data_IF_954744083690
#
_entry.id   IF_954744083690
#
_cell.length_a   1.000
_cell.length_b   1.000
_cell.length_c   1.000
_cell.angle_alpha   90.00
_cell.angle_beta   90.00
_cell.angle_gamma   90.00
#
_symmetry.space_group_name_H-M   'P 1'
#
loop_
_entity.id
_entity.type
_entity.pdbx_description
1 polymer ?
#
# COMPACT_ATOMS: atom_id res chain seq x y z
N UNK A 1 -0.08 46.07 8.15
CA UNK A 1 -1.59 45.16 8.02
C UNK A 1 -1.74 45.38 6.46
N UNK A 2 -1.86 46.93 5.94
CA UNK A 2 -2.87 47.17 4.71
C UNK A 2 -2.14 46.31 3.67
N UNK A 3 -0.77 45.93 3.65
CA UNK A 3 0.01 45.54 2.78
C UNK A 3 -0.13 44.32 2.34
N UNK A 4 -0.05 43.87 3.48
CA UNK A 4 -0.32 41.87 3.84
C UNK A 4 -1.16 41.95 3.09
N UNK A 5 -2.37 41.90 3.78
CA UNK A 5 -3.87 42.15 2.60
C UNK A 5 -4.02 41.88 1.15
N UNK A 6 -2.90 42.82 0.80
CA UNK A 6 -3.10 42.72 -0.77
C UNK A 6 -2.66 41.74 -1.55
N UNK A 7 -1.30 41.13 -0.76
CA UNK A 7 -0.33 40.26 -1.30
C UNK A 7 -1.20 39.08 -1.17
N UNK A 8 -1.70 38.79 0.09
CA UNK A 8 -2.95 37.59 0.24
C UNK A 8 -3.55 37.76 -0.81
N UNK A 9 -4.48 38.93 -0.61
CA UNK A 9 -5.59 38.82 -1.81
C UNK A 9 -5.09 38.24 -3.51
N UNK A 10 -3.68 38.67 -3.80
CA UNK A 10 -3.11 38.72 -5.12
C UNK A 10 -3.21 37.05 -5.48
N UNK A 11 -2.12 36.71 -4.51
CA UNK A 11 -1.87 34.90 -4.04
C UNK A 11 -3.59 34.42 -4.28
N UNK A 12 -4.42 34.58 -3.60
CA UNK A 12 -6.01 33.87 -3.52
C UNK A 12 -6.77 34.09 -4.53
N UNK A 13 -6.14 35.26 -5.47
CA UNK A 13 -6.42 35.59 -6.92
C UNK A 13 -6.39 35.21 -8.07
N UNK A 14 -4.68 34.40 -7.55
CA UNK A 14 -4.17 33.93 -8.97
C UNK A 14 -4.52 32.30 -8.13
N UNK A 15 -4.82 31.53 -7.54
CA UNK A 15 -5.34 30.27 -6.91
C UNK A 15 -6.73 30.08 -8.29
N UNK A 16 -7.53 31.16 -7.34
CA UNK A 16 -8.78 31.08 -7.95
C UNK A 16 -8.74 30.99 -9.48
N UNK A 17 -7.98 32.20 -10.32
CA UNK A 17 -7.89 31.46 -11.82
C UNK A 17 -7.19 30.30 -12.09
N UNK A 18 -6.33 30.00 -11.93
CA UNK A 18 -5.72 28.67 -11.89
C UNK A 18 -6.57 27.43 -11.69
N UNK A 19 -7.76 27.69 -10.75
CA UNK A 19 -8.42 26.94 -10.10
C UNK A 19 -9.85 26.71 -11.51
N UNK A 20 -10.02 27.94 -11.73
CA UNK A 20 -11.34 28.32 -12.77
C UNK A 20 -10.63 27.61 -14.50
N UNK A 21 -9.31 27.85 -14.63
CA UNK A 21 -8.83 27.76 -15.47
C UNK A 21 -8.83 26.05 -15.71
N UNK A 22 -8.40 25.13 -14.63
CA UNK A 22 -8.87 24.01 -14.69
C UNK A 22 -9.79 23.22 -14.75
N UNK A 23 -10.74 23.63 -14.22
CA UNK A 23 -12.30 23.48 -14.23
C UNK A 23 -12.76 23.72 -15.53
N UNK A 24 -12.44 24.96 -16.17
CA UNK A 24 -12.80 25.35 -17.63
C UNK A 24 -12.37 24.50 -18.54
N UNK A 25 -11.37 23.67 -18.57
CA UNK A 25 -10.77 23.13 -19.20
C UNK A 25 -11.38 21.77 -19.33
N UNK A 26 -11.29 21.05 -18.16
CA UNK A 26 -12.27 19.59 -17.46
C UNK A 26 -13.67 20.02 -18.32
N UNK A 27 -14.42 21.19 -18.04
CA UNK A 27 -15.63 21.22 -18.67
C UNK A 27 -15.54 20.92 -19.94
N UNK A 28 -14.45 21.45 -20.47
CA UNK A 28 -14.48 21.71 -22.22
C UNK A 28 -13.66 20.15 -22.71
N UNK A 29 -13.16 18.93 -21.97
CA UNK A 29 -12.78 18.12 -22.24
C UNK A 29 -14.38 16.93 -22.01
N UNK A 30 -15.07 17.33 -21.15
CA UNK A 30 -16.17 16.07 -20.48
C UNK A 30 -17.34 16.76 -21.21
N UNK A 31 -17.26 18.21 -22.15
CA UNK A 31 -18.42 18.62 -23.05
C UNK A 31 -19.03 17.99 -24.35
N UNK A 32 -17.91 17.14 -24.79
CA UNK A 32 -18.33 16.30 -25.80
C UNK A 32 -18.90 14.49 -25.64
N UNK A 33 -18.46 14.43 -23.95
CA UNK A 33 -19.10 13.22 -23.30
C UNK A 33 -20.14 13.56 -22.95
N UNK A 34 -20.28 15.18 -22.02
CA UNK A 34 -22.01 15.40 -21.88
C UNK A 34 -23.22 15.36 -22.80
N UNK A 35 -22.84 15.92 -24.26
CA UNK A 35 -23.53 16.30 -24.96
C UNK A 35 -23.86 14.45 -25.77
N UNK A 36 -23.39 13.75 -25.62
CA UNK A 36 -23.20 12.09 -26.03
C UNK A 36 -23.83 11.71 -24.85
N UNK A 37 -23.63 11.68 -23.76
CA UNK A 37 -24.79 10.98 -22.64
C UNK A 37 -25.86 11.76 -22.34
N UNK A 38 -25.83 13.07 -22.24
CA UNK A 38 -27.41 13.75 -22.19
C UNK A 38 -27.91 14.49 -23.33
N UNK A 39 -28.23 13.22 -25.08
CA UNK A 39 -29.01 14.51 -25.73
C UNK A 39 -29.63 15.38 -25.24
N UNK A 40 -29.59 16.57 -25.20
CA UNK A 40 -30.80 17.30 -24.74
C UNK A 40 -31.82 16.98 -25.66
N UNK A 41 -32.98 16.50 -25.54
CA UNK A 41 -34.38 16.74 -25.52
C UNK A 41 -34.87 18.24 -26.12
N UNK A 42 -34.19 18.49 -26.77
CA UNK A 42 -34.73 19.61 -28.24
C UNK A 42 -36.07 18.74 -28.33
N UNK A 43 -36.75 19.01 -27.68
CA UNK A 43 -38.33 18.78 -28.36
C UNK A 43 -38.85 19.69 -28.91
N UNK A 44 -38.63 19.39 -30.26
CA UNK A 44 -39.26 19.99 -31.38
C UNK A 44 -40.51 20.19 -30.92
N UNK A 45 -41.45 21.66 -30.94
CA UNK A 45 -42.75 21.89 -30.30
C UNK A 45 -43.46 21.25 -31.50
N UNK A 46 -43.53 19.50 -31.74
CA UNK A 46 -44.39 19.07 -32.64
C UNK A 46 -45.84 20.32 -32.83
N UNK A 47 -46.60 20.61 -33.65
CA UNK A 47 -47.40 20.92 -33.83
C UNK A 47 -48.66 20.28 -33.51
N UNK A 48 -49.19 20.48 -31.84
CA UNK A 48 -50.51 19.48 -31.84
C UNK A 48 -51.51 19.20 -32.46
N UNK A 49 -51.14 17.94 -33.13
CA UNK A 49 -52.54 16.97 -33.52
C UNK A 49 -53.18 16.45 -32.20
N UNK A 50 -54.11 16.64 -32.56
CA UNK A 50 -55.80 15.66 -31.45
C UNK A 50 -55.05 14.29 -31.19
N UNK A 51 -54.35 13.89 -30.56
CA UNK A 51 -53.88 12.29 -29.58
C UNK A 51 -55.22 11.90 -29.62
N UNK A 52 -55.73 10.79 -30.15
CA UNK A 52 -56.36 9.63 -29.73
C UNK A 52 -55.35 8.88 -29.14
N UNK A 53 -55.85 8.87 -27.22
CA UNK A 53 -55.05 7.56 -26.75
C UNK A 53 -55.48 6.30 -27.35
N UNK A 54 -54.01 5.53 -27.50
CA UNK A 54 -54.25 4.37 -28.01
C UNK A 54 -53.96 3.91 -26.43
N UNK A 55 -54.52 3.14 -25.89
CA UNK A 55 -54.58 2.01 -24.56
C UNK A 55 -54.13 0.75 -24.67
N UNK A 56 -53.19 0.63 -25.60
CA UNK A 56 -52.41 -0.69 -26.32
C UNK A 56 -51.15 -0.15 -26.13
N UNK A 57 -50.85 1.56 -26.14
CA UNK A 57 -48.89 2.27 -26.07
C UNK A 57 -48.19 2.46 -24.47
N UNK A 58 -48.99 2.15 -23.36
CA UNK A 58 -48.46 2.56 -22.29
C UNK A 58 -47.45 1.55 -21.79
N UNK A 59 -47.50 0.30 -22.07
CA UNK A 59 -45.99 -1.21 -21.78
C UNK A 59 -45.18 -0.46 -22.91
N UNK A 60 -44.91 -0.16 -23.87
CA UNK A 60 -44.08 -0.07 -24.96
C UNK A 60 -43.31 1.55 -24.48
N UNK A 61 -43.69 2.25 -24.00
CA UNK A 61 -42.86 3.43 -23.54
C UNK A 61 -42.57 3.52 -22.02
N UNK A 62 -42.56 2.49 -21.35
CA UNK A 62 -41.68 1.81 -20.15
C UNK A 62 -40.42 1.01 -20.45
N UNK A 63 -40.58 0.61 -21.61
CA UNK A 63 -39.40 -0.40 -21.64
C UNK A 63 -38.08 0.61 -22.95
N UNK A 64 -38.11 1.59 -23.29
CA UNK A 64 -37.09 2.54 -23.32
C UNK A 64 -36.58 2.92 -22.05
N UNK A 65 -36.34 2.70 -21.00
CA UNK A 65 -35.01 2.55 -19.92
C UNK A 65 -33.80 2.49 -20.37
N UNK A 66 -33.24 3.53 -21.12
CA UNK A 66 -31.81 3.30 -22.02
C UNK A 66 -30.73 2.92 -20.75
N UNK A 67 -30.33 1.81 -20.22
CA UNK A 67 -29.86 1.22 -19.52
C UNK A 67 -28.56 1.76 -19.78
N UNK A 68 -28.34 2.83 -19.17
CA UNK A 68 -26.63 3.31 -19.39
C UNK A 68 -25.68 2.88 -18.45
N UNK A 69 -24.23 1.67 -19.15
CA UNK A 69 -23.88 1.00 -18.82
C UNK A 69 -23.00 1.65 -17.49
N UNK A 70 -23.30 0.71 -16.48
CA UNK A 70 -22.80 1.38 -14.92
C UNK A 70 -21.55 1.49 -15.16
N UNK A 71 -20.64 1.37 -15.70
CA UNK A 71 -19.20 1.55 -16.01
C UNK A 71 -19.22 2.72 -16.10
N UNK A 72 -20.06 3.54 -16.73
CA UNK A 72 -19.59 5.24 -16.95
C UNK A 72 -19.34 6.07 -15.52
N UNK A 73 -20.63 5.14 -14.90
CA UNK A 73 -20.78 5.94 -13.63
C UNK A 73 -19.56 5.88 -12.84
N UNK A 74 -19.08 4.81 -12.87
CA UNK A 74 -18.16 4.88 -12.21
C UNK A 74 -16.71 5.39 -13.10
N UNK A 75 -16.14 5.29 -13.90
CA UNK A 75 -15.19 6.03 -14.97
C UNK A 75 -15.66 7.77 -14.28
N UNK A 76 -16.71 8.25 -14.96
CA UNK A 76 -16.59 9.87 -14.15
C UNK A 76 -16.56 9.82 -12.64
N UNK A 77 -16.44 9.38 -12.03
CA UNK A 77 -16.38 9.75 -10.51
C UNK A 77 -15.20 8.99 -9.90
N UNK A 78 -13.93 8.14 -10.90
CA UNK A 78 -12.53 7.92 -10.37
C UNK A 78 -12.28 9.12 -11.32
N UNK A 79 -12.60 9.65 -12.43
CA UNK A 79 -11.74 10.98 -13.05
C UNK A 79 -12.48 12.07 -11.65
N UNK A 80 -13.15 12.27 -11.42
CA UNK A 80 -14.02 13.57 -10.54
C UNK A 80 -13.14 13.31 -9.17
N UNK A 81 -12.27 12.51 -8.50
CA UNK A 81 -11.75 12.25 -6.99
C UNK A 81 -10.49 12.25 -8.12
N UNK A 82 -10.12 11.92 -8.78
CA UNK A 82 -8.55 12.13 -9.63
C UNK A 82 -8.24 13.71 -9.29
N UNK A 83 -9.28 14.46 -9.86
CA UNK A 83 -9.23 16.20 -10.21
C UNK A 83 -9.65 16.48 -8.66
N UNK A 84 -10.24 16.15 -7.99
CA UNK A 84 -9.77 16.27 -6.14
C UNK A 84 -8.52 16.19 -5.59
N UNK A 85 -7.96 15.20 -5.63
CA UNK A 85 -7.17 14.50 -5.35
C UNK A 85 -5.45 15.79 -6.02
N UNK A 86 -5.84 16.09 -7.37
CA UNK A 86 -5.33 16.79 -7.56
C UNK A 86 -5.16 17.86 -7.32
N UNK A 87 -5.74 18.55 -7.50
CA UNK A 87 -6.48 20.01 -6.40
C UNK A 87 -6.45 20.41 -5.17
N UNK A 88 -5.71 18.77 -4.20
CA UNK A 88 -6.02 19.17 -2.89
C UNK A 88 -4.48 19.06 -2.72
N UNK A 89 -3.81 18.57 -3.71
CA UNK A 89 -2.43 18.36 -3.36
C UNK A 89 -1.90 19.52 -4.02
N UNK A 90 -2.31 20.12 -5.06
CA UNK A 90 -2.07 21.52 -5.66
C UNK A 90 -1.60 22.34 -4.45
N UNK A 91 -3.02 22.43 -3.65
CA UNK A 91 -3.37 23.36 -2.10
C UNK A 91 -2.24 23.03 -1.23
N UNK A 92 -1.97 22.02 -1.16
CA UNK A 92 -0.83 21.70 0.33
C UNK A 92 0.01 22.18 -0.02
N UNK A 93 0.79 21.78 -1.62
CA UNK A 93 2.08 22.18 -1.76
C UNK A 93 2.35 23.59 -1.68
N UNK A 94 1.39 24.57 -2.10
CA UNK A 94 1.55 25.87 -2.44
C UNK A 94 1.02 26.48 -0.58
N UNK A 95 0.67 26.10 0.18
CA UNK A 95 0.16 26.46 1.52
C UNK A 95 1.70 26.31 2.42
N UNK A 96 2.36 25.05 1.93
CA UNK A 96 3.85 24.80 2.42
C UNK A 96 5.11 25.80 1.86
N UNK A 97 4.70 26.24 0.87
CA UNK A 97 5.49 27.09 -0.21
C UNK A 97 5.48 28.26 0.41
N UNK A 98 4.20 28.97 0.83
CA UNK A 98 4.36 29.88 1.48
C UNK A 98 4.33 30.09 3.03
N UNK A 99 4.24 29.16 3.74
CA UNK A 99 5.11 29.04 5.25
C UNK A 99 6.50 28.96 4.69
N UNK A 100 7.22 28.91 4.20
CA UNK A 100 8.70 29.13 4.12
C UNK A 100 9.69 30.38 3.76
N UNK A 101 8.32 31.67 2.98
CA UNK A 101 8.65 32.66 2.65
C UNK A 101 8.59 33.66 4.34
N UNK A 102 8.74 33.59 5.35
CA UNK A 102 7.63 34.16 6.53
C UNK A 102 8.87 33.94 7.48
N UNK A 103 9.79 32.57 8.22
CA UNK A 103 10.37 32.51 9.12
C UNK A 103 11.82 32.27 8.37
N UNK A 104 12.57 33.27 8.70
CA UNK A 104 13.94 33.15 9.36
C UNK A 104 14.57 33.28 10.50
N UNK A 105 13.80 32.76 11.40
CA UNK A 105 14.07 33.02 13.26
C UNK A 105 13.39 31.89 13.51
N UNK A 106 14.45 30.58 13.82
CA UNK A 106 14.27 29.52 14.61
C UNK A 106 13.31 28.85 15.32
N UNK A 107 12.92 27.66 14.82
CA UNK A 107 12.98 26.56 15.56
C UNK A 107 12.33 25.17 14.86
N UNK A 108 14.08 24.45 15.00
CA UNK A 108 14.16 23.21 15.02
C UNK A 108 12.37 21.78 14.43
N UNK A 109 12.22 22.21 13.62
CA UNK A 109 11.12 21.15 12.97
C UNK A 109 11.98 20.03 12.57
N UNK A 110 12.86 19.50 13.04
CA UNK A 110 13.62 17.95 12.45
C UNK A 110 12.59 16.50 13.09
N UNK A 111 11.60 16.53 12.54
CA UNK A 111 10.46 15.46 12.41
C UNK A 111 9.53 15.50 11.51
N UNK A 112 9.16 14.29 11.00
CA UNK A 112 7.98 14.09 10.03
C UNK A 112 8.04 14.50 9.08
N UNK A 113 8.24 15.43 8.47
CA UNK A 113 8.29 15.59 6.95
C UNK A 113 8.61 14.60 5.72
N UNK A 114 9.96 14.48 5.68
CA UNK A 114 10.77 13.58 5.08
C UNK A 114 11.18 12.60 5.34
N UNK A 115 10.68 12.24 6.54
CA UNK A 115 9.80 10.67 7.14
C UNK A 115 9.00 9.91 6.34
N UNK A 116 8.13 11.30 6.78
CA UNK A 116 6.50 10.35 6.21
C UNK A 116 6.76 10.58 4.16
N UNK A 117 7.94 11.31 4.07
CA UNK A 117 7.73 10.93 2.36
C UNK A 117 8.48 9.80 1.94
N UNK A 118 9.76 9.16 2.66
CA UNK A 118 9.79 8.46 2.43
C UNK A 118 9.54 6.87 3.34
N UNK A 119 8.24 6.80 3.93
CA UNK A 119 7.68 6.25 4.54
C UNK A 119 6.06 5.44 3.08
N UNK A 120 5.87 6.70 2.39
CA UNK A 120 4.62 7.22 1.97
C UNK A 120 5.29 6.45 0.62
N UNK A 121 6.61 7.28 -0.13
CA UNK A 121 7.00 6.33 -1.46
C UNK A 121 7.11 5.26 -0.66
N UNK A 122 7.70 4.17 -0.19
CA UNK A 122 7.78 2.66 0.02
C UNK A 122 6.74 1.98 0.10
N UNK A 123 5.52 2.73 0.48
CA UNK A 123 4.67 2.06 0.66
C UNK A 123 4.00 2.37 -0.77
N UNK A 124 4.42 3.42 -1.32
CA UNK A 124 3.69 3.61 -2.49
C UNK A 124 4.51 2.64 -3.65
N UNK A 125 5.71 2.49 -3.82
CA UNK A 125 6.47 1.83 -4.32
C UNK A 125 5.70 0.05 -4.28
N UNK A 126 5.37 -0.12 -3.32
CA UNK A 126 4.77 -1.32 -2.74
C UNK A 126 3.40 -1.84 -3.42
N UNK A 127 2.68 -0.60 -3.00
CA UNK A 127 1.40 -0.60 -3.98
C UNK A 127 1.49 -0.80 -5.64
N UNK A 128 2.08 0.28 -6.31
CA UNK A 128 1.98 -0.28 -7.48
C UNK A 128 2.63 -1.34 -7.94
N UNK A 129 3.69 -1.88 -7.07
CA UNK A 129 4.71 -3.15 -7.60
C UNK A 129 2.83 -4.20 -7.59
N UNK A 130 2.21 -4.32 -6.79
CA UNK A 130 1.03 -4.77 -6.50
C UNK A 130 0.02 -5.02 -7.41
N UNK A 131 -0.16 -3.58 -8.40
CA UNK A 131 -1.10 -3.23 -9.40
C UNK A 131 -0.59 -3.49 -10.14
N UNK A 132 0.54 -3.44 -10.56
CA UNK A 132 1.26 -4.04 -11.78
C UNK A 132 1.43 -5.68 -12.09
N UNK A 133 1.37 -6.17 -11.02
CA UNK A 133 1.36 -7.50 -11.08
C UNK A 133 0.17 -8.16 -11.10
N UNK A 134 -1.15 -7.12 -10.53
CA UNK A 134 -2.55 -7.64 -10.82
C UNK A 134 -2.86 -7.04 -12.08
N UNK A 135 -2.04 -6.16 -12.80
CA UNK A 135 -2.44 -5.95 -14.91
C UNK A 135 -2.01 -6.74 -15.31
N UNK A 136 -1.01 -7.91 -14.88
CA UNK A 136 -0.11 -8.88 -15.26
C UNK A 136 -0.92 -9.81 -15.21
N UNK A 137 -1.63 -10.50 -14.20
CA UNK A 137 -3.13 -11.30 -14.34
C UNK A 137 -3.95 -11.44 -15.01
N UNK A 138 -4.15 -10.41 -16.08
CA UNK A 138 -5.06 -10.38 -16.70
C UNK A 138 -4.46 -10.92 -18.51
N UNK A 139 -2.92 -11.28 -18.49
CA UNK A 139 -2.21 -11.99 -19.22
C UNK A 139 -2.59 -13.19 -19.37
N UNK A 140 -3.97 -14.31 -20.16
CA UNK A 140 -4.21 -15.72 -20.37
C UNK A 140 -3.07 -16.27 -21.15
N UNK A 141 -2.02 -16.16 -21.33
CA UNK A 141 -0.70 -16.76 -21.66
C UNK A 141 -0.07 -17.38 -20.59
N UNK A 142 -0.13 -18.65 -20.74
CA UNK A 142 0.98 -19.57 -20.15
C UNK A 142 1.85 -19.19 -19.27
N UNK A 143 2.00 -18.61 -17.56
CA UNK A 143 2.92 -17.60 -17.19
C UNK A 143 4.15 -18.34 -17.24
N UNK A 144 5.51 -17.49 -17.41
CA UNK A 144 6.51 -18.66 -16.90
C UNK A 144 7.35 -17.82 -15.77
N UNK A 145 6.51 -16.63 -16.08
CA UNK A 145 7.02 -15.79 -14.11
C UNK A 145 6.33 -16.18 -12.79
N UNK A 146 5.90 -17.41 -12.52
CA UNK A 146 5.58 -17.65 -10.82
C UNK A 146 6.72 -18.35 -10.46
N UNK A 147 7.39 -18.54 -11.31
CA UNK A 147 9.05 -19.87 -10.91
C UNK A 147 9.88 -18.54 -10.47
N UNK A 148 9.91 -17.39 -11.93
CA UNK A 148 10.96 -16.28 -11.29
C UNK A 148 10.31 -15.59 -9.42
N UNK A 149 8.96 -15.25 -9.43
CA UNK A 149 8.72 -14.42 -8.48
C UNK A 149 8.31 -15.56 -7.12
N UNK A 150 8.36 -16.75 -7.14
CA UNK A 150 8.74 -17.66 -6.17
C UNK A 150 10.29 -17.80 -5.11
N UNK A 151 11.09 -17.79 -6.75
CA UNK A 151 12.36 -17.23 -6.02
C UNK A 151 13.00 -16.16 -5.67
N UNK A 152 12.18 -14.75 -5.88
CA UNK A 152 12.53 -13.31 -5.70
C UNK A 152 11.67 -13.26 -4.39
N UNK A 153 10.93 -13.99 -4.22
CA UNK A 153 9.52 -13.95 -2.90
C UNK A 153 11.05 -14.75 -1.76
N UNK A 154 11.23 -15.97 -1.63
CA UNK A 154 12.01 -16.53 -0.98
C UNK A 154 13.26 -15.73 -0.43
N UNK A 155 13.84 -14.86 -1.50
CA UNK A 155 15.13 -14.19 -1.45
C UNK A 155 14.80 -13.08 -0.81
N UNK A 156 14.03 -12.65 -0.64
CA UNK A 156 13.24 -11.48 -0.19
C UNK A 156 12.96 -11.75 1.56
N UNK A 157 12.52 -13.08 1.39
CA UNK A 157 12.09 -13.03 3.12
C UNK A 157 13.36 -13.80 3.86
N UNK A 158 14.61 -13.92 3.01
CA UNK A 158 15.52 -14.31 3.92
C UNK A 158 16.33 -13.24 3.46
N UNK A 159 16.35 -11.83 3.14
CA UNK A 159 16.67 -10.87 3.31
C UNK A 159 16.27 -9.88 4.62
N UNK A 160 14.99 -10.08 4.56
CA UNK A 160 14.63 -9.32 6.08
C UNK A 160 14.78 -10.11 7.33
N UNK A 161 15.24 -11.95 6.80
CA UNK A 161 15.83 -12.72 8.06
C UNK A 161 17.41 -12.40 9.12
N UNK A 162 17.75 -11.66 7.41
CA UNK A 162 19.34 -11.12 7.71
C UNK A 162 19.27 -10.15 8.26
N UNK A 163 18.50 -8.96 7.83
CA UNK A 163 18.31 -7.53 8.31
C UNK A 163 17.72 -6.82 9.39
N UNK A 164 17.14 -8.43 9.90
CA UNK A 164 16.47 -8.82 11.00
C UNK A 164 17.62 -8.74 12.30
N UNK A 165 18.61 -9.80 12.14
CA UNK A 165 19.51 -10.43 12.62
C UNK A 165 20.62 -9.08 13.02
N UNK A 166 20.88 -8.43 11.77
CA UNK A 166 21.94 -7.38 11.93
C UNK A 166 21.21 -6.31 13.24
N UNK A 167 19.49 -5.99 13.31
CA UNK A 167 19.80 -5.47 14.59
C UNK A 167 19.93 -5.74 15.78
N UNK A 168 19.84 -7.81 15.43
CA UNK A 168 20.40 -8.04 16.96
C UNK A 168 21.56 -8.36 16.81
N UNK A 169 22.55 -7.32 15.94
CA UNK A 169 23.84 -7.26 16.83
C UNK A 169 24.73 -8.89 16.12
N UNK A 170 24.06 -9.84 15.63
CA UNK A 170 24.37 -11.15 14.71
C UNK A 170 24.62 -11.53 13.27
N UNK A 171 25.42 -10.09 12.87
CA UNK A 171 25.93 -10.09 11.64
C UNK A 171 26.29 -11.76 10.85
N UNK A 172 25.72 -11.81 9.84
CA UNK A 172 26.41 -13.10 8.72
C UNK A 172 28.00 -12.81 8.71
N UNK A 173 28.62 -13.42 8.78
CA UNK A 173 30.38 -13.51 7.92
C UNK A 173 30.03 -13.52 6.80
N UNK A 174 31.46 -12.92 6.06
CA UNK A 174 31.24 -13.29 4.78
C UNK A 174 31.56 -14.82 4.04
N UNK A 175 32.30 -15.55 4.84
CA UNK A 175 32.28 -16.84 4.21
C UNK A 175 31.89 -17.01 4.78
N UNK A 176 30.84 -17.30 5.84
CA UNK A 176 29.97 -18.44 6.76
C UNK A 176 28.65 -18.88 5.48
N UNK A 177 28.46 -19.96 5.32
CA UNK A 177 27.33 -20.34 4.79
C UNK A 177 25.92 -20.16 5.41
N UNK A 178 25.16 -20.29 4.12
CA UNK A 178 23.51 -19.90 5.09
C UNK A 178 22.92 -20.71 6.07
N UNK A 179 23.64 -22.06 5.70
CA UNK A 179 23.39 -23.21 6.91
C UNK A 179 23.93 -22.85 7.97
N UNK A 180 25.51 -22.90 8.06
CA UNK A 180 26.14 -22.79 9.06
C UNK A 180 25.44 -21.51 9.98
N UNK A 181 25.39 -20.28 9.52
CA UNK A 181 24.36 -18.94 10.40
C UNK A 181 23.08 -19.56 11.08
N UNK A 182 22.97 -20.32 10.70
CA UNK A 182 21.37 -20.80 11.56
C UNK A 182 21.68 -21.32 12.85
N UNK A 183 22.89 -21.52 13.16
CA UNK A 183 22.88 -22.16 14.65
C UNK A 183 23.37 -20.54 15.52
N UNK A 184 24.44 -19.69 15.34
CA UNK A 184 24.26 -18.59 15.57
C UNK A 184 23.28 -18.02 15.70
N UNK A 185 22.61 -17.75 15.16
CA UNK A 185 21.19 -16.73 14.69
C UNK A 185 19.83 -17.66 15.41
N UNK A 186 19.97 -18.99 15.48
CA UNK A 186 18.81 -19.04 16.39
C UNK A 186 19.02 -19.64 18.09
N UNK A 187 20.52 -19.82 18.43
CA UNK A 187 20.85 -19.60 19.41
C UNK A 187 20.47 -17.94 20.50
N UNK A 188 21.06 -16.99 19.03
CA UNK A 188 20.95 -15.70 19.86
C UNK A 188 19.54 -14.98 20.19
N UNK A 189 18.73 -15.68 18.88
CA UNK A 189 17.01 -15.29 19.09
C UNK A 189 16.26 -16.50 19.93
N UNK A 190 16.99 -17.51 20.39
CA UNK A 190 16.23 -18.42 21.40
C UNK A 190 16.76 -17.73 23.15
N UNK A 191 17.85 -16.78 23.13
CA UNK A 191 18.15 -16.36 24.46
C UNK A 191 17.81 -14.87 24.94
N UNK A 192 17.13 -14.17 23.20
CA UNK A 192 16.59 -13.09 23.65
C UNK A 192 14.71 -13.45 24.00
N UNK A 193 14.10 -14.51 23.64
CA UNK A 193 12.99 -15.17 23.93
C UNK A 193 13.15 -15.25 25.24
N UNK A 194 13.96 -15.85 26.05
CA UNK A 194 14.35 -16.69 27.35
C UNK A 194 14.41 -15.40 28.10
N UNK A 195 15.10 -14.25 28.00
CA UNK A 195 15.08 -12.69 28.19
C UNK A 195 13.88 -12.15 28.57
N UNK A 196 13.22 -12.24 27.21
CA UNK A 196 11.86 -11.33 27.32
C UNK A 196 11.15 -12.00 28.54
N UNK A 197 10.84 -14.03 27.76
CA UNK A 197 9.90 -14.60 28.89
C UNK A 197 10.30 -14.44 30.98
N UNK A 198 11.37 -14.64 31.14
CA UNK A 198 11.92 -14.28 32.24
C UNK A 198 10.97 -13.23 33.11
N UNK A 199 11.16 -12.42 32.36
CA UNK A 199 10.15 -11.13 33.36
C UNK A 199 8.98 -11.47 33.21
N UNK A 200 8.45 -12.04 32.77
CA UNK A 200 6.75 -12.61 32.48
C UNK A 200 6.58 -13.29 33.95
N UNK A 201 7.67 -14.73 34.23
CA UNK A 201 6.96 -15.82 34.87
C UNK A 201 7.85 -15.61 36.49
N UNK A 202 6.80 -14.62 37.37
CA UNK A 202 7.29 -14.12 38.78
C UNK A 202 6.78 -15.79 39.29
N UNK A 203 5.84 -16.90 38.94
CA UNK A 203 5.20 -18.13 39.16
C UNK A 203 6.98 -19.01 38.83
N UNK A 204 7.52 -18.89 39.99
CA UNK A 204 8.99 -20.27 40.23
C UNK A 204 8.32 -22.05 39.61
N UNK A 205 7.32 -21.85 39.80
CA UNK A 205 7.37 -23.89 39.52
C UNK A 205 7.01 -24.27 38.43
N UNK A 206 7.35 -23.67 37.05
CA UNK A 206 7.42 -24.35 36.05
C UNK A 206 8.64 -24.90 35.27
N UNK A 207 9.57 -24.32 35.80
CA UNK A 207 10.81 -23.92 34.74
C UNK A 207 11.47 -25.67 34.72
N UNK A 208 10.77 -26.81 34.51
CA UNK A 208 11.68 -27.96 34.34
C UNK A 208 10.95 -28.52 33.29
N UNK A 209 10.25 -27.84 32.38
CA UNK A 209 9.59 -28.27 30.85
C UNK A 209 10.36 -27.73 30.29
N UNK A 210 10.71 -28.90 29.27
CA UNK A 210 12.13 -28.42 27.84
C UNK A 210 11.38 -27.21 27.14
N UNK A 211 12.14 -26.12 27.12
CA UNK A 211 11.54 -25.24 26.17
C UNK A 211 10.93 -25.07 25.31
N UNK A 212 9.22 -25.48 24.79
CA UNK A 212 9.23 -25.32 23.31
C UNK A 212 9.64 -24.55 22.37
N UNK A 213 9.33 -23.26 23.13
CA UNK A 213 10.13 -21.90 22.20
C UNK A 213 11.20 -22.35 21.24
N UNK A 214 12.31 -22.69 21.90
CA UNK A 214 13.14 -22.40 21.10
C UNK A 214 13.60 -23.41 19.89
N UNK A 215 12.88 -24.74 20.21
CA UNK A 215 12.54 -26.07 19.18
C UNK A 215 12.25 -25.25 17.81
N UNK A 216 10.91 -24.42 17.83
CA UNK A 216 10.17 -23.65 16.96
C UNK A 216 10.72 -22.78 16.37
N UNK A 217 11.76 -22.20 16.75
CA UNK A 217 12.55 -21.26 15.90
C UNK A 217 13.75 -21.73 14.95
N UNK A 218 14.17 -22.91 15.84
CA UNK A 218 15.22 -23.56 14.83
C UNK A 218 14.59 -23.81 13.86
N UNK A 219 13.52 -24.78 14.01
CA UNK A 219 12.63 -25.51 13.07
C UNK A 219 12.19 -24.38 11.58
N UNK A 220 12.03 -23.14 11.73
CA UNK A 220 11.00 -21.91 11.27
C UNK A 220 12.90 -21.37 10.44
N UNK A 221 13.92 -21.82 11.37
CA UNK A 221 15.18 -20.77 11.06
C UNK A 221 15.68 -22.11 9.32
N UNK A 222 15.56 -23.37 9.90
CA UNK A 222 15.67 -24.63 9.10
C UNK A 222 14.78 -24.05 7.59
N UNK A 223 13.49 -24.28 7.67
CA UNK A 223 12.36 -23.71 6.42
C UNK A 223 13.07 -23.12 5.62
N UNK A 224 13.54 -21.94 6.19
CA UNK A 224 13.51 -20.34 5.88
C UNK A 224 14.71 -21.02 4.51
N UNK A 225 15.82 -21.42 5.59
CA UNK A 225 17.17 -21.38 4.82
C UNK A 225 17.19 -22.18 4.04
N UNK A 226 16.69 -23.79 3.93
CA UNK A 226 16.73 -24.86 3.46
C UNK A 226 15.80 -24.49 2.03
N UNK A 227 14.90 -23.69 1.98
CA UNK A 227 13.73 -23.30 1.01
C UNK A 227 15.26 -22.06 -0.08
N UNK A 228 15.59 -21.39 0.30
CA UNK A 228 16.29 -20.25 0.10
C UNK A 228 17.67 -21.13 -0.64
N UNK A 229 18.24 -22.19 -0.01
CA UNK A 229 19.55 -22.82 -0.56
C UNK A 229 18.83 -23.53 -1.70
N UNK A 230 17.64 -24.16 -1.78
CA UNK A 230 17.32 -24.83 -3.01
C UNK A 230 16.44 -23.74 -4.19
N UNK A 231 15.76 -22.74 -3.73
CA UNK A 231 15.91 -21.31 -4.44
C UNK A 231 17.04 -20.86 -5.32
N UNK A 232 18.09 -21.19 -4.69
CA UNK A 232 19.19 -20.50 -5.10
C UNK A 232 20.02 -21.88 -6.04
N UNK A 233 20.26 -21.90 -5.10
CA UNK A 233 21.33 -23.14 -6.46
C UNK A 233 20.71 -24.89 -7.12
N UNK A 234 19.46 -25.19 -6.65
CA UNK A 234 18.66 -26.55 -7.47
C UNK A 234 18.24 -25.58 -8.87
N UNK A 235 18.24 -26.57 -9.65
CA UNK A 235 17.40 -26.00 -11.17
C UNK A 235 15.94 -26.56 -11.15
N UNK A 236 15.84 -26.73 -9.89
CA UNK A 236 14.26 -27.43 -9.70
C UNK A 236 13.51 -25.87 -9.18
N UNK A 237 12.36 -25.47 -10.29
CA UNK A 237 12.12 -24.28 -9.37
C UNK A 237 11.06 -24.56 -7.93
N UNK A 238 11.39 -23.49 -7.25
CA UNK A 238 10.36 -23.48 -5.78
C UNK A 238 8.67 -24.00 -6.10
N UNK A 239 8.25 -24.80 -5.31
CA UNK A 239 6.52 -24.47 -5.70
C UNK A 239 6.14 -22.98 -5.22
N UNK A 240 4.70 -23.06 -5.16
CA UNK A 240 3.88 -22.32 -4.67
C UNK A 240 3.60 -22.64 -2.94
N UNK A 241 3.73 -23.84 -2.73
CA UNK A 241 4.01 -23.95 -1.16
C UNK A 241 4.93 -24.01 -0.69
N UNK A 242 6.34 -24.09 -1.17
CA UNK A 242 7.34 -23.88 -0.44
C UNK A 242 7.55 -21.71 0.00
N UNK A 243 7.08 -21.56 -1.18
CA UNK A 243 6.54 -19.77 -0.81
C UNK A 243 5.87 -19.91 0.55
N UNK A 244 4.55 -20.37 0.93
CA UNK A 244 3.76 -20.12 2.02
C UNK A 244 4.38 -20.94 2.88
N UNK A 245 5.20 -21.49 3.08
CA UNK A 245 6.12 -22.20 4.03
C UNK A 245 6.94 -21.10 4.44
N UNK A 246 7.49 -20.41 3.61
CA UNK A 246 8.93 -19.42 4.28
C UNK A 246 7.90 -18.49 4.44
N UNK A 247 6.82 -17.70 3.99
CA UNK A 247 6.35 -17.00 4.69
C UNK A 247 5.76 -17.30 6.19
N UNK A 248 4.88 -18.30 6.05
CA UNK A 248 4.68 -18.88 7.28
C UNK A 248 5.58 -19.05 8.60
N UNK A 249 6.42 -19.84 8.40
CA UNK A 249 7.93 -19.99 9.32
C UNK A 249 8.22 -18.36 9.38
N UNK A 250 8.66 -17.44 8.61
CA UNK A 250 8.87 -16.39 8.64
C UNK A 250 7.81 -15.15 9.70
N UNK A 251 6.10 -15.68 9.42
CA UNK A 251 5.65 -14.71 9.94
C UNK A 251 5.53 -15.33 12.07
N UNK A 252 5.29 -16.56 11.62
CA UNK A 252 5.95 -16.89 13.10
C UNK A 252 6.98 -16.18 13.98
N UNK A 253 8.39 -16.46 13.19
CA UNK A 253 9.28 -15.87 14.37
C UNK A 253 8.98 -14.27 14.51
N UNK A 254 8.67 -13.69 13.59
CA UNK A 254 7.96 -12.02 13.63
C UNK A 254 7.30 -11.65 15.14
N UNK A 255 5.95 -12.69 14.49
CA UNK A 255 5.37 -12.67 16.05
C UNK A 255 5.99 -12.71 17.30
N UNK A 256 6.64 -13.66 17.52
CA UNK A 256 7.47 -14.29 18.66
C UNK A 256 8.53 -12.76 19.27
N UNK A 257 8.68 -12.16 18.12
CA UNK A 257 9.79 -10.77 18.45
C UNK A 257 8.87 -9.61 18.97
N UNK A 258 7.83 -9.55 17.74
CA UNK A 258 6.98 -8.52 18.51
C UNK A 258 6.02 -8.83 19.60
N UNK A 259 5.62 -9.53 20.08
CA UNK A 259 5.19 -10.07 21.77
C UNK A 259 6.21 -10.18 23.02
N UNK A 260 7.45 -10.32 22.44
CA UNK A 260 8.65 -9.48 23.50
C UNK A 260 8.75 -7.97 23.04
N UNK A 261 8.60 -7.24 22.17
CA UNK A 261 8.54 -5.30 22.45
C UNK A 261 7.62 -5.10 23.08
N UNK A 262 6.14 -5.85 23.08
CA UNK A 262 4.93 -5.18 24.01
C UNK A 262 5.42 -5.30 25.09
N UNK A 263 5.75 -6.52 25.50
CA UNK A 263 6.05 -6.84 26.87
C UNK A 263 7.60 -6.12 27.65
N UNK A 264 8.25 -5.40 26.82
CA UNK A 264 8.99 -4.36 27.45
C UNK A 264 8.53 -3.04 27.78
N UNK A 265 7.29 -2.30 26.60
CA UNK A 265 7.15 -1.22 27.33
C UNK A 265 6.35 -1.29 27.88
N UNK A 266 5.38 -2.10 28.13
CA UNK A 266 4.44 -2.34 29.27
C UNK A 266 5.00 -2.42 30.71
N UNK A 267 6.34 -2.31 30.89
CA UNK A 267 7.42 -2.53 32.22
C UNK A 267 7.73 -0.91 32.33
N UNK A 268 7.39 0.17 31.49
CA UNK A 268 8.19 1.29 31.63
C UNK A 268 7.12 2.10 32.35
N UNK A 269 5.91 2.08 32.21
CA UNK A 269 4.95 2.89 32.55
C UNK A 269 4.52 2.28 34.24
#
# INVERSE_FOLDING_TARGET
>A
VAAVGRVVGQIALAIAYVLFLVVYYIGRLLAPLFRKLFPEQEGDPEPMLPVRPPEDNMEQLQQQVTTIPDTYRYIGLAIAIIIMLIVFVIVIRRLRAAAQEEIDESRESILSADLLEAQLSNLWKNLMGRFRQAADALNPFLPLDHEVDARRQIRAAYQHLLQTAVGLGVARQPHATPVEYNQPLGHSLANRLIHANAGRTNDKREASAEHPSTNNIDENLTVITERYYLARYSHVPPSAEDVQAVQQAWAQIQQQLNAENDAEDGKET
#
